data_IF_533698600874
#
_entry.id   IF_533698600874
#
_cell.length_a   1.000
_cell.length_b   1.000
_cell.length_c   1.000
_cell.angle_alpha   90.00
_cell.angle_beta   90.00
_cell.angle_gamma   90.00
#
_symmetry.space_group_name_H-M   'P 1'
#
loop_
_entity.id
_entity.type
_entity.pdbx_description
1 polymer ?
#
# COMPACT_ATOMS: atom_id res chain seq x y z
N UNK A 1 5.51 -0.02 -0.28
CA UNK A 1 5.52 -1.17 0.26
C UNK A 1 5.92 -1.62 0.99
N UNK A 2 6.98 -0.93 2.37
CA UNK A 2 7.25 -1.48 3.91
C UNK A 2 5.55 -1.21 4.71
N UNK A 3 4.91 -0.28 4.21
CA UNK A 3 3.46 -0.06 4.86
C UNK A 3 2.32 -1.16 4.60
N UNK A 4 2.08 -1.33 3.32
CA UNK A 4 1.74 -2.52 3.49
C UNK A 4 1.74 -4.15 3.09
N UNK A 5 3.00 -4.10 3.02
CA UNK A 5 3.49 -5.68 3.20
C UNK A 5 4.45 -5.93 4.25
N UNK A 6 4.95 -5.23 5.11
CA UNK A 6 5.40 -4.94 6.71
C UNK A 6 4.79 -4.42 7.35
N UNK A 7 3.49 -3.48 7.53
CA UNK A 7 2.79 -3.15 8.26
C UNK A 7 3.87 -1.96 9.16
N UNK A 8 5.22 -1.12 8.57
CA UNK A 8 5.74 -0.15 8.53
C UNK A 8 5.69 1.15 8.28
N UNK A 9 5.34 2.45 9.08
CA UNK A 9 4.95 3.41 8.66
C UNK A 9 6.23 4.51 7.80
N UNK A 10 5.88 5.32 6.78
CA UNK A 10 6.79 5.93 6.18
C UNK A 10 6.60 7.18 6.76
N UNK A 11 7.55 7.91 7.48
CA UNK A 11 7.32 9.05 8.31
C UNK A 11 8.71 9.89 7.86
N UNK A 12 9.41 10.78 8.14
CA UNK A 12 10.13 11.63 7.87
C UNK A 12 11.22 11.42 6.41
N UNK A 13 12.18 10.15 6.37
CA UNK A 13 12.94 9.77 5.35
C UNK A 13 12.25 8.34 4.79
N UNK A 14 12.64 7.98 4.00
CA UNK A 14 12.25 6.90 3.34
C UNK A 14 13.16 5.54 3.83
N UNK A 15 12.80 4.83 4.35
CA UNK A 15 13.02 3.67 5.20
C UNK A 15 14.23 3.50 4.45
N UNK A 16 14.45 2.70 2.72
CA UNK A 16 15.75 3.07 2.52
C UNK A 16 16.78 3.83 2.20
N UNK A 17 16.74 4.93 2.10
CA UNK A 17 17.74 6.18 2.19
C UNK A 17 17.77 6.14 4.17
N UNK A 18 17.86 5.30 4.41
CA UNK A 18 18.27 5.51 6.00
C UNK A 18 18.95 4.79 6.28
N UNK A 19 19.76 4.48 7.56
CA UNK A 19 20.42 2.73 8.55
C UNK A 19 19.49 2.47 8.62
N UNK A 20 18.56 2.49 8.79
CA UNK A 20 17.57 1.77 9.20
C UNK A 20 17.39 0.63 7.87
N UNK A 21 17.08 1.01 6.70
CA UNK A 21 17.06 -0.40 5.77
C UNK A 21 18.31 -1.53 5.76
N UNK A 22 18.67 -1.22 6.64
CA UNK A 22 19.85 -2.13 7.48
C UNK A 22 19.27 -3.32 8.31
N UNK A 23 17.88 -3.11 9.10
CA UNK A 23 17.28 -3.74 10.26
C UNK A 23 16.87 -4.60 9.64
N UNK A 24 16.56 -6.26 10.87
CA UNK A 24 16.02 -6.80 10.14
C UNK A 24 14.26 -6.65 10.08
N UNK A 25 14.06 -6.92 9.05
CA UNK A 25 12.22 -7.18 9.23
C UNK A 25 11.48 -7.80 8.96
N UNK A 26 10.30 -7.94 9.04
CA UNK A 26 9.52 -9.41 8.86
C UNK A 26 8.12 -8.37 8.11
N UNK A 27 7.91 -9.03 7.30
CA UNK A 27 6.78 -9.56 6.52
C UNK A 27 5.58 -10.27 6.13
N UNK A 28 4.74 -10.23 5.51
CA UNK A 28 3.66 -11.19 4.97
C UNK A 28 4.57 -12.69 4.35
N UNK A 29 5.44 -11.79 3.54
CA UNK A 29 5.97 -12.99 2.69
C UNK A 29 7.14 -13.80 4.19
N UNK A 30 7.61 -13.54 4.54
CA UNK A 30 8.11 -14.24 5.48
C UNK A 30 7.27 -14.71 6.83
N UNK A 31 6.26 -14.01 7.34
CA UNK A 31 5.49 -14.62 8.01
C UNK A 31 4.58 -15.85 7.70
N UNK A 32 4.35 -16.03 6.35
CA UNK A 32 3.71 -16.71 5.71
C UNK A 32 4.05 -17.89 5.17
N UNK A 33 5.60 -17.88 4.91
CA UNK A 33 6.59 -18.68 4.01
C UNK A 33 7.03 -19.48 5.26
N UNK A 34 7.81 -19.22 6.32
CA UNK A 34 8.44 -19.70 7.69
C UNK A 34 7.40 -20.37 8.79
N UNK A 35 6.15 -19.56 8.86
CA UNK A 35 4.93 -20.67 9.56
C UNK A 35 3.72 -21.27 8.75
N UNK A 36 3.33 -20.93 7.57
CA UNK A 36 2.22 -21.34 7.22
C UNK A 36 2.51 -22.19 6.22
N UNK A 37 3.81 -22.39 5.61
CA UNK A 37 4.05 -23.29 4.15
C UNK A 37 3.92 -22.39 2.76
N UNK A 38 3.97 -20.99 3.00
CA UNK A 38 3.51 -20.11 1.49
C UNK A 38 4.64 -20.43 0.87
N UNK A 39 4.68 -20.33 -0.26
CA UNK A 39 6.02 -19.78 -1.20
C UNK A 39 5.15 -18.70 -1.81
N UNK A 40 6.25 -17.64 -2.03
CA UNK A 40 6.22 -16.33 -2.37
C UNK A 40 7.06 -16.05 -3.50
N UNK A 41 6.28 -14.76 -4.24
CA UNK A 41 6.69 -13.83 -5.23
C UNK A 41 6.49 -12.56 -5.21
N UNK A 42 7.56 -11.68 -5.48
CA UNK A 42 7.35 -10.17 -5.55
C UNK A 42 7.36 -9.84 -7.23
N UNK A 43 6.80 -9.47 -7.83
CA UNK A 43 6.31 -8.79 -8.96
C UNK A 43 6.56 -7.72 -9.84
N UNK A 44 7.65 -6.70 -10.05
CA UNK A 44 7.60 -5.37 -10.27
C UNK A 44 7.99 -5.50 -12.19
N UNK A 45 7.72 -4.75 -13.19
CA UNK A 45 7.39 -4.86 -14.54
C UNK A 45 9.47 -3.70 -14.65
N UNK A 46 9.63 -3.66 -13.64
CA UNK A 46 10.88 -2.57 -14.01
C UNK A 46 12.38 -3.59 -14.24
N UNK A 47 13.43 -2.91 -14.55
CA UNK A 47 14.60 -3.15 -13.75
C UNK A 47 14.78 -3.68 -12.92
N UNK A 48 15.45 -5.02 -12.53
CA UNK A 48 15.52 -5.75 -11.79
C UNK A 48 16.13 -5.01 -10.58
N UNK A 49 17.05 -4.26 -9.88
CA UNK A 49 17.00 -3.65 -8.86
C UNK A 49 16.90 -2.27 -8.48
N UNK A 50 16.02 -1.87 -9.64
CA UNK A 50 15.37 -0.42 -9.87
C UNK A 50 14.68 -0.17 -8.09
N UNK A 51 14.98 1.24 -8.21
CA UNK A 51 13.95 1.69 -6.92
C UNK A 51 13.72 1.14 -5.11
N UNK A 52 15.03 -0.28 -5.40
CA UNK A 52 15.09 -1.47 -4.20
C UNK A 52 14.45 -2.45 -3.76
N UNK A 53 13.14 -2.16 -5.05
CA UNK A 53 12.06 -3.29 -4.56
C UNK A 53 12.42 -4.21 -4.55
N UNK A 54 13.56 -5.44 -5.32
CA UNK A 54 14.28 -6.29 -5.05
C UNK A 54 14.72 -6.70 -3.73
N UNK A 55 15.67 -5.22 -3.25
CA UNK A 55 15.95 -5.53 -1.80
C UNK A 55 15.08 -5.54 -0.88
N UNK A 56 14.15 -4.95 -1.14
CA UNK A 56 13.06 -5.16 0.22
C UNK A 56 12.63 -6.20 0.30
N UNK A 57 11.74 -7.37 -1.26
CA UNK A 57 12.11 -8.21 -1.16
C UNK A 57 12.46 -9.16 -0.75
N UNK A 58 13.63 -9.50 -1.12
CA UNK A 58 14.56 -10.22 -0.29
C UNK A 58 14.72 -10.01 1.33
N UNK A 59 14.59 -9.02 2.04
CA UNK A 59 14.85 -9.01 3.05
C UNK A 59 13.81 -9.19 3.71
N UNK A 60 12.32 -9.08 3.54
CA UNK A 60 10.77 -9.41 4.24
C UNK A 60 10.79 -10.99 3.92
N UNK A 61 11.44 -11.40 3.12
CA UNK A 61 11.30 -13.11 2.84
C UNK A 61 10.49 -13.49 1.63
N UNK A 62 10.62 -12.55 0.42
CA UNK A 62 9.91 -13.32 -0.59
C UNK A 62 11.00 -14.33 -1.26
N UNK A 63 10.67 -15.52 -1.53
CA UNK A 63 11.39 -16.69 -2.06
C UNK A 63 12.10 -16.46 -3.84
N UNK A 64 11.32 -15.46 -3.91
CA UNK A 64 11.51 -15.17 -5.91
C UNK A 64 10.79 -13.43 -6.35
N UNK A 65 11.46 -13.58 -6.96
CA UNK A 65 11.59 -11.81 -7.62
C UNK A 65 11.56 -11.98 -8.90
N UNK A 66 10.20 -11.50 -9.53
CA UNK A 66 9.96 -11.22 -10.64
C UNK A 66 10.24 -9.90 -11.55
N UNK A 67 11.62 -9.12 -12.68
CA UNK A 67 10.81 -8.07 -12.96
C UNK A 67 11.23 -8.11 -14.30
N UNK A 68 11.81 -7.15 -15.33
CA UNK A 68 11.87 -7.04 -16.67
C UNK A 68 12.73 -8.52 -17.14
N UNK A 69 13.93 -8.69 -16.00
CA UNK A 69 14.66 -9.70 -16.33
C UNK A 69 13.78 -10.86 -16.81
N UNK A 70 13.50 -11.26 -15.72
CA UNK A 70 12.84 -12.61 -16.02
C UNK A 70 11.43 -12.30 -17.12
N UNK A 71 11.11 -11.67 -17.39
CA UNK A 71 9.87 -11.34 -18.16
C UNK A 71 10.86 -11.42 -19.61
N UNK A 72 11.90 -10.91 -20.48
CA UNK A 72 12.51 -11.59 -21.06
C UNK A 72 12.80 -12.18 -21.74
N UNK A 73 13.11 -13.14 -20.26
CA UNK A 73 13.64 -14.76 -20.31
C UNK A 73 12.45 -15.66 -20.49
N UNK A 74 11.36 -15.08 -20.30
CA UNK A 74 10.41 -15.52 -20.80
C UNK A 74 9.39 -15.94 -22.45
N UNK A 75 10.19 -17.03 -23.09
CA UNK A 75 9.76 -17.14 -24.50
C UNK A 75 8.45 -16.17 -25.12
N UNK A 76 6.97 -16.61 -23.85
CA UNK A 76 5.87 -16.39 -24.40
C UNK A 76 5.67 -15.43 -24.63
N UNK A 77 6.35 -14.20 -24.13
CA UNK A 77 6.11 -12.74 -24.69
C UNK A 77 7.15 -11.93 -25.35
N UNK A 78 6.89 -11.01 -25.23
CA UNK A 78 7.54 -10.02 -26.61
C UNK A 78 9.26 -9.11 -25.72
N UNK A 79 9.28 -9.34 -24.46
CA UNK A 79 10.27 -8.95 -23.89
C UNK A 79 10.19 -7.63 -24.28
N UNK A 80 11.67 -7.03 -24.23
CA UNK A 80 11.71 -5.02 -24.39
C UNK A 80 10.92 -4.50 -25.42
N UNK A 81 9.82 -5.48 -25.92
CA UNK A 81 9.31 -4.73 -27.25
C UNK A 81 7.72 -4.64 -26.52
N UNK A 82 8.32 -4.94 -25.10
CA UNK A 82 6.24 -4.88 -24.14
C UNK A 82 6.97 -3.34 -23.64
N UNK A 83 8.21 -2.91 -23.23
CA UNK A 83 8.70 -2.18 -22.51
C UNK A 83 8.60 -0.79 -23.13
N UNK A 84 7.79 0.43 -22.03
CA UNK A 84 7.35 1.63 -22.21
C UNK A 84 8.08 3.03 -22.41
N UNK A 85 9.77 2.09 -22.59
CA UNK A 85 10.44 2.97 -22.82
C UNK A 85 10.96 3.84 -21.61
N UNK A 86 10.52 3.93 -20.42
CA UNK A 86 10.93 4.91 -19.12
C UNK A 86 11.47 3.72 -18.25
N UNK A 87 9.91 3.25 -17.49
CA UNK A 87 9.78 2.45 -16.37
C UNK A 87 9.58 1.25 -16.32
N UNK A 88 8.84 0.48 -17.16
CA UNK A 88 8.36 -0.98 -16.76
C UNK A 88 8.12 -1.76 -18.11
N UNK A 89 7.91 -2.86 -18.31
CA UNK A 89 7.03 -3.60 -18.75
C UNK A 89 5.65 -2.98 -19.03
N UNK A 90 4.24 -2.78 -19.71
CA UNK A 90 3.45 -2.33 -19.88
C UNK A 90 2.28 -3.26 -18.89
N UNK A 91 1.55 -2.56 -17.94
CA UNK A 91 0.73 -3.15 -16.53
C UNK A 91 -0.13 -4.01 -17.55
N UNK A 92 -0.35 -4.36 -18.82
CA UNK A 92 -1.47 -5.30 -19.25
C UNK A 92 -0.51 -6.64 -19.92
N UNK A 93 0.36 -6.51 -20.34
CA UNK A 93 1.29 -7.80 -20.77
C UNK A 93 1.74 -8.21 -19.18
N UNK A 94 2.09 -7.48 -18.40
CA UNK A 94 2.98 -7.65 -17.02
C UNK A 94 2.22 -8.37 -16.17
N UNK A 95 0.53 -7.99 -15.74
CA UNK A 95 -0.44 -8.90 -15.77
C UNK A 95 -0.55 -9.88 -15.84
N UNK A 96 -0.57 -10.36 -16.86
CA UNK A 96 -0.94 -11.56 -17.77
C UNK A 96 0.14 -12.44 -17.24
N UNK A 97 1.88 -12.39 -17.36
CA UNK A 97 2.73 -12.59 -16.72
C UNK A 97 3.03 -13.23 -15.23
N UNK A 98 2.27 -12.17 -14.86
CA UNK A 98 2.21 -12.19 -13.38
C UNK A 98 0.79 -13.74 -13.13
N UNK A 99 -0.30 -13.59 -14.06
CA UNK A 99 -1.39 -14.51 -13.70
C UNK A 99 -0.38 -16.10 -14.24
N UNK A 100 0.28 -15.89 -15.11
CA UNK A 100 0.93 -17.16 -15.81
C UNK A 100 1.91 -17.29 -14.52
N UNK A 101 2.85 -16.79 -13.94
CA UNK A 101 3.93 -17.57 -12.94
C UNK A 101 3.02 -17.74 -11.70
N UNK A 102 2.06 -17.10 -11.26
CA UNK A 102 1.23 -17.64 -10.05
C UNK A 102 0.76 -19.03 -10.11
N UNK A 103 0.19 -19.17 -11.84
CA UNK A 103 -0.34 -20.54 -11.95
C UNK A 103 0.68 -21.65 -11.87
N UNK A 104 1.88 -21.05 -11.86
CA UNK A 104 2.78 -22.28 -11.84
C UNK A 104 3.75 -22.27 -10.56
N UNK A 105 3.01 -21.66 -9.48
CA UNK A 105 3.55 -21.27 -8.02
C UNK A 105 3.13 -22.90 -7.46
N UNK A 106 3.52 -23.60 -6.84
CA UNK A 106 3.18 -24.16 -5.54
C UNK A 106 2.36 -23.77 -4.39
N UNK A 107 0.84 -24.08 -4.21
CA UNK A 107 -0.31 -23.17 -3.36
C UNK A 107 0.36 -24.32 -1.44
N UNK A 108 -0.16 -23.64 -0.80
CA UNK A 108 -0.23 -22.15 -1.11
C UNK A 108 0.67 -21.47 -1.27
N UNK A 109 0.33 -19.94 -1.86
CA UNK A 109 1.44 -19.25 -2.30
C UNK A 109 0.80 -17.72 -2.14
N UNK A 110 1.91 -16.80 -1.50
CA UNK A 110 1.55 -15.11 -1.01
C UNK A 110 2.29 -14.69 -2.21
N UNK A 111 1.94 -13.50 -3.02
CA UNK A 111 2.32 -12.31 -4.29
C UNK A 111 1.81 -11.17 -3.49
N UNK A 112 2.57 -10.47 -4.70
CA UNK A 112 2.92 -8.89 -4.24
C UNK A 112 3.17 -8.52 -5.80
N UNK A 113 2.60 -7.68 -6.68
CA UNK A 113 2.81 -6.92 -7.59
C UNK A 113 2.85 -5.23 -7.60
N UNK A 114 3.38 -5.05 -8.38
CA UNK A 114 3.87 -3.08 -8.57
C UNK A 114 3.49 -2.95 -9.76
N UNK A 115 2.94 -2.04 -10.04
CA UNK A 115 2.36 -1.74 -11.20
C UNK A 115 2.58 -0.18 -11.57
N UNK A 116 3.00 0.53 -12.60
CA UNK A 116 3.86 1.31 -13.46
C UNK A 116 3.56 2.09 -14.20
N UNK A 117 2.31 2.10 -15.29
CA UNK A 117 2.21 2.37 -16.60
C UNK A 117 1.01 4.03 -15.99
N UNK A 118 0.87 4.04 -14.89
CA UNK A 118 -0.11 5.28 -14.60
C UNK A 118 1.24 6.42 -13.74
N UNK A 119 2.29 6.39 -13.91
CA UNK A 119 3.57 7.26 -13.51
C UNK A 119 3.69 7.83 -14.53
N UNK A 120 4.45 9.18 -14.46
CA UNK A 120 4.86 9.97 -15.06
C UNK A 120 5.85 9.52 -16.28
N UNK A 121 6.16 9.34 -17.62
CA UNK A 121 5.27 10.65 -18.39
C UNK A 121 4.07 10.44 -18.97
N UNK A 122 3.19 9.55 -18.14
CA UNK A 122 1.70 9.06 -18.44
C UNK A 122 1.58 9.17 -19.89
N UNK A 123 2.49 7.61 -20.34
CA UNK A 123 2.72 6.93 -21.92
C UNK A 123 1.15 5.99 -21.26
N UNK A 124 0.78 6.20 -22.87
CA UNK A 124 0.19 4.31 -23.23
C UNK A 124 0.56 3.70 -24.15
N UNK A 125 0.10 2.03 -24.16
CA UNK A 125 0.65 1.52 -25.60
C UNK A 125 0.22 1.71 -26.93
N UNK A 126 1.10 2.47 -28.26
CA UNK A 126 0.62 2.55 -29.29
C UNK A 126 -0.98 2.63 -30.02
N UNK A 127 -1.20 1.51 -29.63
CA UNK A 127 -2.23 0.24 -29.74
C UNK A 127 -3.54 0.74 -29.17
N UNK A 128 -3.22 1.52 -28.15
CA UNK A 128 -4.06 2.54 -27.01
C UNK A 128 -4.55 3.93 -27.33
N UNK A 129 -3.94 4.19 -28.55
CA UNK A 129 -3.89 5.96 -28.86
C UNK A 129 -5.37 5.72 -29.05
N UNK A 130 -5.71 7.43 -28.63
CA UNK A 130 -7.52 7.66 -28.61
C UNK A 130 -8.65 7.04 -28.50
N UNK A 131 -7.46 5.48 -27.60
CA UNK A 131 -9.34 4.46 -26.95
C UNK A 131 -8.96 5.21 -25.65
N UNK A 132 -8.75 5.54 -24.54
CA UNK A 132 -9.17 5.85 -23.54
C UNK A 132 -9.18 7.34 -23.43
N UNK A 133 -10.24 7.74 -22.29
CA UNK A 133 -10.45 9.41 -22.47
C UNK A 133 -9.43 9.63 -21.69
N UNK A 134 -8.64 11.07 -22.30
CA UNK A 134 -7.75 11.87 -21.77
C UNK A 134 -8.37 12.96 -20.82
N UNK A 135 -9.70 12.96 -20.19
CA UNK A 135 -9.87 13.52 -19.25
C UNK A 135 -9.27 15.07 -18.48
N UNK A 136 -8.83 15.78 -17.62
CA UNK A 136 -8.39 17.23 -17.83
C UNK A 136 -6.93 16.34 -16.94
N UNK A 137 -6.19 15.81 -16.85
CA UNK A 137 -5.08 15.55 -16.68
C UNK A 137 -4.46 14.18 -16.97
N UNK A 138 -3.34 14.10 -17.74
CA UNK A 138 -2.94 13.22 -18.62
C UNK A 138 -2.85 11.49 -17.73
N UNK A 139 -2.92 11.71 -16.77
CA UNK A 139 -2.49 10.53 -15.75
C UNK A 139 -4.06 9.72 -15.47
N UNK A 140 -5.39 10.54 -15.97
CA UNK A 140 -6.77 9.72 -16.12
C UNK A 140 -7.15 8.81 -17.08
N UNK A 141 -6.25 9.03 -18.49
CA UNK A 141 -6.32 7.73 -19.64
C UNK A 141 -5.02 6.30 -18.81
N UNK A 142 -4.28 6.84 -18.18
CA UNK A 142 -2.71 5.75 -17.59
C UNK A 142 -3.99 5.02 -16.98
N UNK A 143 -5.00 5.74 -15.69
CA UNK A 143 -6.03 5.25 -14.94
C UNK A 143 -6.73 4.26 -14.92
N UNK A 144 -7.22 4.83 -16.45
CA UNK A 144 -8.57 3.94 -17.21
C UNK A 144 -7.97 2.88 -18.37
N UNK A 145 -6.53 2.73 -18.86
CA UNK A 145 -5.89 1.63 -19.10
C UNK A 145 -5.49 0.40 -18.17
N UNK A 146 -5.03 1.23 -16.83
CA UNK A 146 -4.63 0.36 -15.91
C UNK A 146 -5.80 -0.70 -15.26
N UNK A 147 -7.02 -0.27 -15.08
CA UNK A 147 -8.23 -0.44 -15.18
C UNK A 147 -8.74 -1.61 -16.19
N UNK A 148 -8.09 -1.45 -16.98
CA UNK A 148 -8.42 -2.50 -18.03
C UNK A 148 -7.71 -3.58 -18.42
N UNK A 149 -6.48 -3.15 -17.99
CA UNK A 149 -5.23 -4.16 -17.85
C UNK A 149 -5.79 -4.68 -16.25
N UNK A 150 -6.52 -4.62 -15.58
CA UNK A 150 -7.02 -5.29 -14.16
C UNK A 150 -7.69 -6.22 -14.90
N UNK A 151 -8.53 -5.87 -15.24
CA UNK A 151 -10.46 -6.39 -16.01
C UNK A 151 -9.78 -7.63 -17.08
N UNK A 152 -8.84 -7.53 -17.55
CA UNK A 152 -8.06 -8.73 -18.20
C UNK A 152 -7.59 -9.96 -17.62
N UNK A 153 -6.56 -8.84 -16.44
CA UNK A 153 -6.04 -10.04 -15.18
C UNK A 153 -6.94 -10.82 -14.61
N UNK A 154 -7.99 -10.25 -14.31
CA UNK A 154 -9.23 -10.85 -13.40
C UNK A 154 -9.86 -11.67 -14.47
N UNK A 155 -9.97 -11.75 -15.90
CA UNK A 155 -10.77 -12.75 -16.69
C UNK A 155 -9.51 -13.71 -16.94
N UNK A 156 -8.33 -13.63 -16.58
CA UNK A 156 -7.35 -14.66 -17.20
C UNK A 156 -7.58 -15.63 -15.52
N UNK A 157 -7.49 -14.48 -14.82
CA UNK A 157 -7.38 -15.21 -13.31
C UNK A 157 -8.92 -16.08 -12.98
N UNK A 158 -9.89 -15.86 -13.43
CA UNK A 158 -10.92 -16.08 -13.43
C UNK A 158 -10.89 -17.88 -13.73
N UNK A 159 -10.01 -17.91 -15.07
CA UNK A 159 -9.89 -19.56 -15.34
C UNK A 159 -9.18 -20.49 -14.51
N UNK A 160 -8.49 -19.99 -13.66
CA UNK A 160 -7.32 -20.59 -12.84
C UNK A 160 -7.90 -21.21 -11.77
N UNK A 161 -7.31 -22.59 -11.44
CA UNK A 161 -7.90 -23.06 -9.71
C UNK A 161 -7.94 -22.64 -8.49
N UNK A 162 -6.95 -21.55 -8.24
CA UNK A 162 -6.27 -20.83 -7.09
C UNK A 162 -7.58 -19.77 -7.03
N UNK A 163 -8.44 -19.06 -8.04
CA UNK A 163 -8.84 -18.13 -7.92
C UNK A 163 -9.92 -17.52 -6.64
N UNK A 164 -10.80 -18.68 -6.57
CA UNK A 164 -11.84 -18.89 -5.82
C UNK A 164 -11.26 -19.27 -4.17
N UNK A 165 -10.31 -18.91 -4.09
CA UNK A 165 -9.48 -19.65 -2.65
C UNK A 165 -8.35 -18.43 -2.85
N UNK A 166 -8.54 -17.43 -3.38
CA UNK A 166 -7.16 -16.02 -2.94
C UNK A 166 -8.35 -15.05 -2.64
N UNK A 167 -7.98 -14.22 -1.33
CA UNK A 167 -7.88 -12.97 -1.32
C UNK A 167 -6.40 -11.82 -2.06
N UNK A 168 -7.28 -10.92 -2.42
CA UNK A 168 -6.90 -9.96 -3.36
C UNK A 168 -6.80 -8.72 -2.51
N UNK A 169 -5.36 -8.36 -2.23
CA UNK A 169 -5.79 -6.60 -1.77
C UNK A 169 -5.42 -6.02 -2.95
N UNK A 170 -6.58 -4.66 -3.20
CA UNK A 170 -5.73 -3.56 -4.03
C UNK A 170 -5.66 -2.56 -3.48
N UNK A 171 -4.85 -1.88 -3.81
CA UNK A 171 -4.56 0.00 -3.20
C UNK A 171 -3.31 0.14 -4.26
N UNK A 172 -3.57 1.74 -4.10
CA UNK A 172 -2.88 2.35 -4.75
C UNK A 172 -1.40 2.86 -3.20
N UNK A 173 -0.30 3.40 -4.23
CA UNK A 173 1.01 3.34 -3.23
C UNK A 173 1.05 4.88 -2.48
N UNK A 174 0.27 5.88 -3.64
CA UNK A 174 0.01 7.45 -3.11
C UNK A 174 -0.99 8.12 -4.04
N UNK A 175 -1.44 9.15 -3.52
CA UNK A 175 -2.07 10.21 -4.46
C UNK A 175 -1.17 10.71 -5.62
N UNK A 176 -1.75 10.97 -6.99
CA UNK A 176 -1.04 11.62 -7.58
C UNK A 176 -1.83 13.31 -7.70
N UNK A 177 -1.48 13.32 -8.80
CA UNK A 177 -2.02 15.24 -9.46
C UNK A 177 -3.89 15.50 -9.69
N UNK A 178 -4.35 16.33 -8.38
CA UNK A 178 -5.16 16.53 -7.70
C UNK A 178 -6.04 17.17 -8.48
N UNK A 179 -7.53 16.80 -8.92
CA UNK A 179 -8.33 17.58 -9.77
C UNK A 179 -9.19 18.27 -8.78
N UNK A 180 -9.68 17.58 -7.65
CA UNK A 180 -11.00 17.65 -6.99
C UNK A 180 -10.31 18.20 -5.33
N UNK A 181 -10.65 19.34 -4.87
CA UNK A 181 -9.94 20.10 -3.75
C UNK A 181 -9.91 19.79 -2.63
N UNK A 182 -10.85 18.31 -2.51
CA UNK A 182 -10.28 17.29 -1.07
C UNK A 182 -8.88 16.99 -1.25
N UNK A 183 -8.60 16.51 -2.59
CA UNK A 183 -7.30 15.85 -2.53
C UNK A 183 -5.98 17.02 -2.83
N UNK A 184 -6.39 18.26 -2.54
CA UNK A 184 -5.48 19.05 -2.29
C UNK A 184 -5.27 19.50 -1.02
N UNK A 185 -5.79 19.04 -0.03
CA UNK A 185 -5.37 19.15 1.43
C UNK A 185 -4.76 18.62 2.12
N UNK A 186 -3.94 18.61 3.76
CA UNK A 186 -3.05 17.89 3.87
C UNK A 186 -3.43 16.52 4.35
N UNK A 187 -4.79 16.27 4.62
CA UNK A 187 -5.74 15.02 4.80
C UNK A 187 -5.89 14.01 3.13
N UNK A 188 -6.51 14.61 1.93
CA UNK A 188 -6.68 14.21 0.97
C UNK A 188 -5.85 13.52 0.19
N UNK A 189 -3.90 14.15 0.20
CA UNK A 189 -2.91 13.79 -0.03
C UNK A 189 -2.68 12.46 0.00
N UNK A 190 -3.20 12.07 0.77
CA UNK A 190 -2.94 10.48 0.88
C UNK A 190 -4.12 9.55 1.45
N UNK A 191 -5.02 10.02 0.87
CA UNK A 191 -6.56 9.14 0.83
C UNK A 191 -6.20 8.19 -0.12
N UNK A 192 -5.87 6.62 -0.28
CA UNK A 192 -5.73 5.66 -1.46
C UNK A 192 -6.61 5.11 -0.97
N UNK A 193 -7.67 3.98 -1.95
CA UNK A 193 -8.20 3.11 -1.48
C UNK A 193 -7.52 2.24 -1.40
N UNK A 194 -8.41 1.02 -0.61
CA UNK A 194 -7.85 -0.05 0.16
C UNK A 194 -9.37 -1.12 -0.38
N UNK A 195 -9.06 -2.01 -0.92
CA UNK A 195 -10.11 -3.33 -1.39
C UNK A 195 -9.20 -4.49 -1.12
N UNK A 196 -10.16 -5.27 -0.21
CA UNK A 196 -10.40 -7.00 0.26
C UNK A 196 -11.49 -7.49 -0.56
N UNK A 197 -10.94 -8.24 -1.80
CA UNK A 197 -11.99 -8.80 -2.69
C UNK A 197 -11.49 -10.43 -2.48
N UNK A 198 -12.49 -11.44 -1.80
CA UNK A 198 -12.20 -12.76 -2.19
C UNK A 198 -13.25 -13.34 -2.97
N UNK A 199 -13.33 -14.32 -3.80
CA UNK A 199 -14.47 -14.62 -5.04
C UNK A 199 -16.16 -15.39 -4.11
N UNK A 200 -14.70 -16.23 -3.51
CA UNK A 200 -15.37 -17.42 -2.46
C UNK A 200 -16.34 -16.66 -0.69
N UNK A 201 -15.59 -15.48 -0.40
CA UNK A 201 -15.94 -14.92 1.05
C UNK A 201 -17.22 -13.53 0.62
N UNK A 202 -18.44 -13.92 1.30
CA UNK A 202 -19.28 -12.91 1.20
C UNK A 202 -19.20 -11.98 2.53
N UNK A 203 -18.57 -12.25 3.36
CA UNK A 203 -17.67 -11.41 4.88
C UNK A 203 -17.30 -10.35 3.83
N UNK A 204 -16.41 -10.14 2.94
CA UNK A 204 -15.54 -8.98 2.28
C UNK A 204 -16.62 -8.31 1.58
N UNK A 205 -17.87 -8.48 1.26
CA UNK A 205 -18.49 -7.63 0.54
C UNK A 205 -19.33 -6.61 1.02
N UNK A 206 -18.89 -5.58 0.37
CA UNK A 206 -19.65 -4.19 1.45
C UNK A 206 -18.86 -3.04 1.40
N UNK A 207 -18.79 -1.79 2.15
CA UNK A 207 -18.51 -0.50 2.11
C UNK A 207 -18.15 -0.10 3.59
N UNK A 208 -16.87 0.13 3.90
CA UNK A 208 -17.25 0.69 5.55
C UNK A 208 -17.11 2.17 4.93
N UNK A 209 -17.58 3.08 5.65
CA UNK A 209 -16.98 4.25 5.57
C UNK A 209 -16.77 5.33 6.92
N UNK A 210 -16.61 4.62 7.93
CA UNK A 210 -16.96 4.69 9.34
C UNK A 210 -15.38 4.40 10.28
N UNK A 211 -14.80 3.56 9.43
CA UNK A 211 -13.08 2.80 10.27
C UNK A 211 -12.30 3.93 9.45
N UNK A 212 -11.47 4.33 10.17
CA UNK A 212 -9.74 5.01 9.69
C UNK A 212 -9.13 4.01 9.29
N UNK A 213 -8.93 3.68 8.08
CA UNK A 213 -7.60 2.48 7.54
C UNK A 213 -6.27 2.90 7.02
N UNK A 214 -5.00 2.51 7.39
CA UNK A 214 -4.04 3.09 6.80
C UNK A 214 -3.44 1.70 6.00
N UNK A 215 -2.47 1.70 5.09
CA UNK A 215 -1.55 0.77 4.23
C UNK A 215 -0.77 -0.30 5.36
N UNK A 216 -0.63 0.68 6.48
CA UNK A 216 -0.19 -0.26 7.59
C UNK A 216 -0.81 -1.26 8.02
N UNK A 217 -1.89 -1.38 8.05
CA UNK A 217 -3.27 -2.54 8.38
C UNK A 217 -3.38 -3.55 7.74
N UNK A 218 -3.07 -3.32 6.80
CA UNK A 218 -2.96 -4.43 5.38
C UNK A 218 -2.67 -5.33 5.87
N UNK A 219 -1.12 -5.82 6.27
CA UNK A 219 -0.55 -6.75 7.00
C UNK A 219 -1.55 -8.07 8.10
N UNK A 220 -1.43 -6.56 9.57
CA UNK A 220 -2.04 -7.45 10.16
C UNK A 220 -3.48 -8.05 10.02
N UNK A 221 -4.55 -7.32 8.56
CA UNK A 221 -5.81 -8.00 8.96
C UNK A 221 -5.19 -9.07 7.44
N UNK A 222 -4.11 -9.16 6.89
CA UNK A 222 -4.21 -10.72 6.04
C UNK A 222 -3.90 -11.95 6.87
N UNK A 223 -3.43 -11.23 7.62
CA UNK A 223 -2.40 -12.44 8.96
C UNK A 223 -3.03 -12.78 9.85
N UNK A 224 -4.34 -12.05 10.19
CA UNK A 224 -5.81 -11.97 10.84
C UNK A 224 -6.74 -12.95 10.14
N UNK A 225 -7.23 -12.56 8.96
CA UNK A 225 -8.17 -13.21 7.79
C UNK A 225 -7.39 -14.82 7.69
N UNK A 226 -6.16 -14.74 7.53
CA UNK A 226 -5.70 -16.28 7.46
C UNK A 226 -5.51 -17.26 8.70
N UNK A 227 -6.06 -16.95 9.64
CA UNK A 227 -5.92 -17.53 10.94
C UNK A 227 -4.20 -17.89 11.73
N UNK A 228 -3.55 -16.85 11.01
CA UNK A 228 -1.98 -16.73 11.27
C UNK A 228 -2.26 -16.27 13.48
N UNK A 229 -1.26 -17.71 13.77
CA UNK A 229 -1.11 -17.72 15.20
C UNK A 229 -0.03 -17.55 16.03
N UNK A 230 1.42 -16.81 15.39
CA UNK A 230 2.08 -16.77 15.78
C UNK A 230 2.41 -15.10 16.52
N UNK A 231 3.25 -14.61 17.31
CA UNK A 231 3.97 -13.37 17.40
C UNK A 231 4.31 -12.74 16.39
N UNK A 232 4.04 -11.36 15.88
CA UNK A 232 4.41 -10.53 15.03
C UNK A 232 4.24 -9.13 14.96
N UNK A 233 5.34 -8.70 14.73
CA UNK A 233 5.43 -7.19 14.81
C UNK A 233 4.59 -6.23 13.75
N UNK A 234 3.59 -5.47 14.00
CA UNK A 234 2.87 -4.57 13.28
C UNK A 234 2.53 -3.18 13.54
N UNK A 235 2.68 -2.22 13.01
CA UNK A 235 2.66 -0.81 13.56
C UNK A 235 0.90 -0.26 13.35
N UNK A 236 0.07 -1.46 12.53
CA UNK A 236 -0.54 -1.29 11.95
C UNK A 236 -2.05 -2.26 12.60
N UNK A 237 -3.23 -2.24 12.76
CA UNK A 237 -4.35 -2.86 13.29
C UNK A 237 -4.90 -3.84 12.04
N UNK A 238 -5.65 -4.69 12.64
CA UNK A 238 -6.62 -5.74 11.64
C UNK A 238 -7.72 -4.79 11.28
N UNK A 239 -7.79 -4.26 10.14
CA UNK A 239 -9.57 -3.06 9.92
C UNK A 239 -10.54 -3.95 10.13
N UNK A 240 -10.67 -5.25 9.58
CA UNK A 240 -11.87 -6.07 9.69
C UNK A 240 -12.63 -6.34 11.09
N UNK A 241 -11.58 -6.47 12.41
CA UNK A 241 -12.25 -6.07 13.72
C UNK A 241 -11.99 -4.47 14.28
N UNK A 242 -10.82 -3.86 14.20
CA UNK A 242 -11.01 -2.90 14.40
C UNK A 242 -12.28 -1.90 14.77
N UNK A 243 -12.63 -1.65 15.71
CA UNK A 243 -13.79 -0.54 16.15
C UNK A 243 -13.46 0.49 15.62
N UNK A 244 -15.21 1.27 14.85
CA UNK A 244 -14.20 2.87 14.44
C UNK A 244 -14.07 4.23 14.94
N UNK A 245 -14.40 3.95 16.90
CA UNK A 245 -13.64 4.25 17.64
C UNK A 245 -12.32 3.89 18.19
N UNK A 246 -11.70 3.00 17.72
CA UNK A 246 -10.50 2.97 18.03
C UNK A 246 -9.52 2.81 16.75
N UNK A 247 -10.02 3.42 15.94
CA UNK A 247 -9.52 3.12 14.15
C UNK A 247 -8.41 4.89 14.53
N UNK A 248 -7.88 4.85 13.70
CA UNK A 248 -7.00 6.36 13.72
C UNK A 248 -6.00 5.63 12.10
N UNK A 249 -5.45 7.03 12.11
CA UNK A 249 -4.80 7.20 10.68
C UNK A 249 -2.97 8.33 11.12
N UNK A 250 -2.51 8.17 10.93
CA UNK A 250 -1.22 8.90 11.31
C UNK A 250 0.03 8.62 10.03
N UNK A 251 0.47 10.40 9.33
CA UNK A 251 1.55 9.79 8.13
C UNK A 251 2.15 11.13 8.71
N UNK A 252 3.39 11.38 7.65
CA UNK A 252 4.02 12.61 7.86
C UNK A 252 3.45 13.47 6.36
N UNK A 253 3.49 14.81 7.08
CA UNK A 253 3.44 15.56 5.97
C UNK A 253 4.22 16.58 5.41
N UNK A 254 4.66 16.01 4.27
CA UNK A 254 6.28 16.76 4.07
C UNK A 254 5.98 18.69 3.79
N UNK A 255 5.03 18.90 3.37
CA UNK A 255 4.75 20.48 3.55
C UNK A 255 5.03 21.07 4.40
N UNK A 256 4.85 20.63 5.46
CA UNK A 256 4.59 21.66 6.69
C UNK A 256 5.65 20.81 8.10
N UNK A 257 6.89 19.86 7.16
CA UNK A 257 7.21 19.10 7.70
C UNK A 257 7.09 19.09 9.10
N UNK A 258 5.59 17.85 9.13
CA UNK A 258 5.37 17.13 10.43
C UNK A 258 4.47 16.69 10.23
N UNK A 259 3.03 15.83 11.01
CA UNK A 259 2.40 15.00 11.36
C UNK A 259 0.90 14.95 11.30
N UNK A 260 0.18 14.44 9.93
CA UNK A 260 -1.23 14.26 10.70
C UNK A 260 -1.93 13.15 11.08
N UNK A 261 -2.29 13.45 12.63
CA UNK A 261 -2.80 12.25 13.10
C UNK A 261 -4.77 12.53 12.91
N UNK A 262 -5.45 11.49 12.51
CA UNK A 262 -6.68 11.21 12.47
C UNK A 262 -7.42 10.51 13.10
N UNK A 263 -8.43 10.77 14.20
CA UNK A 263 -9.23 9.96 14.99
C UNK A 263 -10.46 10.44 15.19
N UNK A 264 -11.54 9.60 14.88
CA UNK A 264 -12.76 9.75 15.21
C UNK A 264 -13.52 10.90 14.09
N UNK A 265 -14.01 12.04 14.82
CA UNK A 265 -14.20 13.30 13.94
C UNK A 265 -12.60 14.38 13.68
N UNK A 266 -11.90 13.96 14.15
CA UNK A 266 -10.72 14.89 14.16
C UNK A 266 -9.71 14.41 13.42
N UNK A 267 -8.56 15.71 12.77
CA UNK A 267 -7.67 15.96 12.29
C UNK A 267 -6.90 16.80 12.99
N UNK A 268 -5.55 16.41 13.42
CA UNK A 268 -4.58 17.54 14.24
C UNK A 268 -3.31 17.17 13.43
N UNK A 269 -2.88 18.61 12.85
CA UNK A 269 -1.49 19.15 12.72
C UNK A 269 -0.29 18.63 14.08
N UNK A 270 0.73 18.30 13.74
CA UNK A 270 1.80 18.22 15.04
C UNK A 270 2.74 19.00 14.04
N UNK A 271 3.66 19.88 14.36
CA UNK A 271 5.09 20.21 13.62
C UNK A 271 6.59 19.35 14.38
N UNK A 272 6.31 18.44 15.60
CA UNK A 272 7.44 17.48 16.48
C UNK A 272 7.21 18.34 17.32
N UNK A 273 7.02 19.17 17.75
CA UNK A 273 6.85 19.93 19.30
C UNK A 273 5.37 20.39 20.01
N UNK A 274 4.75 20.52 19.19
CA UNK A 274 3.07 21.22 19.62
C UNK A 274 1.95 20.65 18.39
N UNK A 275 0.83 20.61 18.80
CA UNK A 275 -0.30 20.80 17.41
C UNK A 275 -0.30 21.60 17.20
N UNK A 276 -0.59 22.65 16.07
CA UNK A 276 -0.50 23.38 15.19
C UNK A 276 -2.14 23.53 14.75
N UNK A 277 -2.38 22.63 14.34
CA UNK A 277 -4.29 23.00 13.87
C UNK A 277 -4.85 21.84 14.36
N UNK A 278 -6.42 22.15 14.09
CA UNK A 278 -7.40 20.72 14.68
C UNK A 278 -8.31 21.11 13.52
N UNK A 279 -8.96 19.86 13.10
CA UNK A 279 -9.67 20.41 12.09
C UNK A 279 -11.13 19.02 12.12
N UNK A 280 -12.10 19.32 12.40
CA UNK A 280 -13.58 18.73 12.24
C UNK A 280 -13.46 18.01 10.47
N UNK A 281 -12.48 17.45 10.04
CA UNK A 281 -12.49 16.95 8.86
C UNK A 281 -13.81 16.08 8.27
N UNK A 282 -14.24 15.45 8.97
CA UNK A 282 -15.97 14.75 8.43
C UNK A 282 -17.29 15.71 8.16
N UNK A 283 -17.14 16.93 8.39
CA UNK A 283 -17.77 18.35 8.53
C UNK A 283 -17.20 19.54 7.73
N UNK A 284 -16.13 19.41 7.69
CA UNK A 284 -15.22 20.42 6.89
C UNK A 284 -13.74 19.98 6.12
N UNK A 285 -14.77 18.93 5.41
CA UNK A 285 -13.57 18.38 4.43
C UNK A 285 -12.53 19.31 3.56
N UNK A 286 -12.59 20.14 3.81
CA UNK A 286 -11.54 20.94 2.70
C UNK A 286 -10.58 21.51 3.90
N UNK A 287 -10.55 21.36 5.20
CA UNK A 287 -9.87 21.90 6.42
C UNK A 287 -9.49 23.04 6.80
N UNK A 288 -10.81 24.15 6.21
CA UNK A 288 -10.36 25.14 6.11
C UNK A 288 -10.67 26.00 7.99
N UNK A 289 -11.11 24.89 8.41
CA UNK A 289 -11.70 26.06 9.93
C UNK A 289 -11.00 25.33 11.10
N UNK A 290 -9.61 26.04 11.48
CA UNK A 290 -9.46 25.71 12.91
C UNK A 290 -9.87 26.03 13.73
N UNK A 291 -9.91 24.63 14.46
CA UNK A 291 -10.62 24.58 15.84
C UNK A 291 -9.89 24.33 17.17
N UNK A 292 -8.57 24.52 16.96
CA UNK A 292 -7.91 24.19 18.16
C UNK A 292 -7.87 24.73 19.07
N UNK A 293 -8.34 26.02 19.25
CA UNK A 293 -8.97 26.94 20.54
C UNK A 293 -9.85 26.75 21.45
N UNK A 294 -10.43 25.56 20.33
CA UNK A 294 -12.36 25.64 20.76
C UNK A 294 -12.47 23.68 21.16
N UNK A 295 -11.64 22.85 20.21
CA UNK A 295 -12.13 21.79 20.61
C UNK A 295 -11.55 21.38 22.27
N UNK A 296 -12.80 20.53 22.57
CA UNK A 296 -12.36 19.95 23.52
C UNK A 296 -11.34 19.33 24.49
N UNK A 297 -10.51 19.57 25.35
CA UNK A 297 -9.08 19.90 26.08
C UNK A 297 -8.97 18.41 26.23
N UNK A 298 -9.63 17.61 26.97
CA UNK A 298 -9.46 16.35 27.48
C UNK A 298 -8.97 15.39 26.04
N UNK A 299 -10.07 15.36 24.71
CA UNK A 299 -9.96 15.01 23.18
C UNK A 299 -8.39 14.69 22.82
N UNK A 300 -8.28 16.69 23.25
CA UNK A 300 -7.06 17.38 22.46
C UNK A 300 -6.00 16.23 23.04
N UNK A 301 -5.76 16.39 24.22
CA UNK A 301 -4.66 15.62 25.28
C UNK A 301 -4.69 13.97 24.74
N UNK A 302 -5.26 13.69 24.90
CA UNK A 302 -5.77 12.02 24.38
C UNK A 302 -4.95 11.60 22.99
N UNK A 303 -5.65 12.27 22.00
CA UNK A 303 -4.80 12.48 20.86
C UNK A 303 -3.62 12.62 20.65
N UNK A 304 -2.80 13.48 20.67
CA UNK A 304 -1.42 14.27 21.36
C UNK A 304 -0.83 12.91 21.83
N UNK A 305 -0.96 12.37 23.09
CA UNK A 305 -0.93 11.18 23.92
C UNK A 305 -0.41 10.01 22.80
N UNK A 306 -1.89 9.53 22.17
CA UNK A 306 -1.63 8.24 21.39
C UNK A 306 -0.90 8.34 19.87
N UNK A 307 -0.98 9.68 19.29
CA UNK A 307 0.44 10.02 18.13
C UNK A 307 1.84 10.18 18.78
N UNK A 308 1.84 10.60 19.69
CA UNK A 308 3.53 10.76 20.25
C UNK A 308 3.64 9.56 20.78
N UNK A 309 2.78 8.42 21.26
CA UNK A 309 3.56 7.40 20.91
C UNK A 309 3.56 6.54 20.60
N UNK A 310 2.63 6.94 19.18
CA UNK A 310 2.96 6.01 18.41
C UNK A 310 4.26 6.52 17.43
N UNK A 311 4.44 7.66 17.46
CA UNK A 311 5.96 8.46 16.84
C UNK A 311 6.91 7.76 17.84
N UNK A 312 6.68 7.49 19.13
CA UNK A 312 7.90 7.22 19.68
C UNK A 312 8.38 5.77 19.72
N UNK A 313 7.02 5.12 19.81
CA UNK A 313 7.57 3.33 19.80
C UNK A 313 7.98 3.15 18.44
N UNK A 314 7.40 4.06 17.29
CA UNK A 314 8.13 3.66 15.68
C UNK A 314 9.53 3.79 15.89
N UNK A 315 9.98 5.18 16.49
CA UNK A 315 11.55 5.60 16.71
C UNK A 315 12.23 4.77 17.18
N UNK A 316 11.77 4.27 18.34
CA UNK A 316 12.45 3.22 19.12
C UNK A 316 12.82 1.89 18.94
N UNK A 317 11.84 1.44 18.36
CA UNK A 317 11.93 0.08 17.56
C UNK A 317 13.18 0.23 16.14
N UNK A 318 13.10 1.33 15.02
CA UNK A 318 13.51 1.75 14.36
C UNK A 318 14.86 1.52 14.71
N UNK A 319 15.39 2.75 15.64
CA UNK A 319 16.96 2.89 15.83
C UNK A 319 17.48 1.96 16.65
N UNK A 320 16.68 1.04 17.49
CA UNK A 320 17.25 -0.25 18.46
C UNK A 320 17.34 -1.83 16.87
N UNK A 321 16.85 -1.48 16.04
CA UNK A 321 16.57 -2.92 15.12
C UNK A 321 15.46 -3.31 16.02
N UNK A 322 14.46 -3.67 16.45
CA UNK A 322 13.10 -4.44 16.96
C UNK A 322 12.23 -4.17 16.17
N UNK A 323 12.21 -4.28 15.03
CA UNK A 323 11.06 -4.66 13.76
C UNK A 323 10.69 -6.49 13.91
N UNK A 324 11.66 -7.37 14.55
CA UNK A 324 10.77 -8.66 14.52
C UNK A 324 11.22 -9.13 15.62
N UNK A 325 10.64 -10.27 16.04
CA UNK A 325 10.36 -11.22 17.23
C UNK A 325 11.60 -11.68 17.92
N UNK A 326 12.32 -11.48 18.71
CA UNK A 326 13.57 -12.28 18.82
C UNK A 326 13.05 -13.78 19.29
N UNK A 327 13.92 -14.52 18.68
CA UNK A 327 13.91 -15.88 18.94
C UNK A 327 14.60 -16.18 20.06
#
# INVERSE_FOLDING_TARGET
MPSTLSSLPNFVEPLFLTPASLNHMSGLARELSENKGYTSAFFHGAQNSSMGFQAFANATGFQKYYGRTEYNEDPKYNGDEDFDGTWAIWDEEFLQFYCDRMSEMQQPFMTAIFTATSHTPFKLPKRYEGVFPSGEEPLQKCIAYTDNALRNFFASAKQQPWFNHTIFVITADHTSVPIDPFYRTSLGKYCVPIILYSPDDPALRGYDTETIVEQIDIMPTVLNYLNYDKPYIAFGKDMLQTSPSDSHALHWFVENNGYEFVKGNYSLLFDGEKTTHAYRYRTDSLLQHNILDTMPSDTLQQMEREMKSFIQQYMQRMNNNELTIKK
#
